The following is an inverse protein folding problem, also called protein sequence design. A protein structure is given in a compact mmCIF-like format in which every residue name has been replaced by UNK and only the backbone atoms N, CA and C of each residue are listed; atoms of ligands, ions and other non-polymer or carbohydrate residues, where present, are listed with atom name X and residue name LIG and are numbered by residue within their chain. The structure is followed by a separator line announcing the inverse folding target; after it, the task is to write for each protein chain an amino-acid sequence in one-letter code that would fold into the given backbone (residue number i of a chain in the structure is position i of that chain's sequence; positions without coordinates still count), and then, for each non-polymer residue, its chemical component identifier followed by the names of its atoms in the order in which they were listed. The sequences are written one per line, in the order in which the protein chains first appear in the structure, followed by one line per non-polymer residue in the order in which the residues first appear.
data_IF_287039941853
#
_entry.id   IF_287039941853
#
_cell.length_a   1.000
_cell.length_b   1.000
_cell.length_c   1.000
_cell.angle_alpha   90.00
_cell.angle_beta   90.00
_cell.angle_gamma   90.00
#
_symmetry.space_group_name_H-M   'P 1'
#
loop_
_entity.id
_entity.type
_entity.pdbx_description
1 polymer ?
#
# COMPACT_ATOMS: atom_id res chain seq x y z
N UNK A 1 -7.74 -11.13 -19.46
CA UNK A 1 -6.71 -11.54 -18.10
C UNK A 1 -6.54 -10.09 -17.21
N UNK A 2 -6.93 -9.12 -18.12
CA UNK A 2 -7.06 -7.55 -16.66
C UNK A 2 -8.19 -7.88 -15.72
N UNK A 3 -9.38 -8.41 -16.01
CA UNK A 3 -10.58 -8.73 -15.39
C UNK A 3 -10.52 -9.30 -14.28
N UNK A 4 -9.15 -10.11 -13.74
CA UNK A 4 -9.49 -10.59 -12.35
C UNK A 4 -8.83 -9.75 -11.18
N UNK A 5 -7.77 -9.01 -11.69
CA UNK A 5 -7.33 -8.52 -10.77
C UNK A 5 -7.92 -6.77 -10.71
N UNK A 6 -8.80 -6.60 -11.73
CA UNK A 6 -9.26 -5.21 -11.97
C UNK A 6 -10.76 -5.44 -10.38
N UNK A 7 -10.80 -6.54 -10.80
CA UNK A 7 -12.27 -6.82 -9.91
C UNK A 7 -11.94 -7.75 -8.28
N UNK A 8 -10.25 -8.11 -8.25
CA UNK A 8 -10.09 -7.94 -7.29
C UNK A 8 -10.35 -6.70 -6.78
N UNK A 9 -9.37 -5.31 -6.55
CA UNK A 9 -9.56 -4.44 -6.66
C UNK A 9 -10.51 -3.32 -5.83
N UNK A 10 -11.71 -3.85 -6.74
CA UNK A 10 -12.65 -3.25 -6.90
C UNK A 10 -13.46 -4.04 -5.52
N UNK A 11 -13.26 -5.20 -5.64
CA UNK A 11 -13.95 -5.94 -4.13
C UNK A 11 -13.15 -5.72 -2.98
N UNK A 12 -12.03 -4.99 -2.97
CA UNK A 12 -10.81 -4.42 -1.83
C UNK A 12 -11.39 -2.85 -1.60
N UNK A 13 -11.84 -2.34 -2.25
CA UNK A 13 -12.52 -1.28 -1.96
C UNK A 13 -14.02 -1.23 -1.36
N UNK A 14 -14.80 -2.34 -1.55
CA UNK A 14 -15.65 -2.47 -1.04
C UNK A 14 -16.00 -2.89 0.59
N UNK A 15 -15.01 -2.72 0.85
CA UNK A 15 -14.53 -2.49 2.82
C UNK A 15 -14.05 -0.88 2.99
N UNK A 16 -15.58 -0.49 3.66
CA UNK A 16 -15.12 0.96 3.97
C UNK A 16 -14.23 1.44 4.62
N UNK A 17 -13.41 1.06 5.45
CA UNK A 17 -11.80 1.72 6.10
C UNK A 17 -11.25 1.62 4.85
N UNK A 18 -11.71 0.93 3.50
CA UNK A 18 -10.05 1.19 2.72
C UNK A 18 -10.54 2.48 1.23
N UNK A 19 -9.87 3.35 1.60
CA UNK A 19 -9.77 4.32 0.72
C UNK A 19 -9.74 4.22 -0.92
N UNK A 20 -8.70 2.98 -1.21
CA UNK A 20 -8.39 2.78 -2.23
C UNK A 20 -6.91 1.97 -2.13
N UNK A 21 -6.85 1.26 -3.54
CA UNK A 21 -5.67 0.18 -3.89
C UNK A 21 -5.15 0.59 -5.38
N UNK A 22 -3.32 0.26 -5.26
CA UNK A 22 -2.76 0.62 -6.81
C UNK A 22 -1.83 -0.50 -6.33
N UNK A 23 -1.90 -1.52 -7.40
CA UNK A 23 -0.58 -2.13 -7.74
C UNK A 23 0.10 -1.80 -8.67
N UNK A 24 1.54 -1.78 -8.41
CA UNK A 24 2.74 -1.56 -9.58
C UNK A 24 3.78 -2.45 -9.27
N UNK A 25 4.35 -2.79 -10.84
CA UNK A 25 5.47 -3.25 -10.87
C UNK A 25 6.72 -1.86 -10.05
N UNK A 26 8.01 -3.38 -9.85
CA UNK A 26 8.96 -2.46 -9.24
C UNK A 26 9.79 -1.31 -10.28
N UNK A 27 9.30 -1.40 -11.98
CA UNK A 27 9.54 -0.21 -12.78
C UNK A 27 8.42 0.86 -12.81
N UNK A 28 7.71 1.11 -11.52
CA UNK A 28 6.78 2.04 -11.43
C UNK A 28 5.76 2.01 -11.98
N UNK A 29 5.43 0.87 -13.26
CA UNK A 29 4.14 0.76 -13.82
C UNK A 29 2.93 0.74 -13.24
N UNK A 30 1.72 1.29 -13.27
CA UNK A 30 0.88 0.66 -12.87
C UNK A 30 0.17 -0.24 -13.77
N UNK A 31 -0.03 -1.47 -12.73
CA UNK A 31 -0.58 -2.77 -13.52
C UNK A 31 -2.68 -2.71 -13.20
N UNK A 32 -2.75 -1.67 -12.32
CA UNK A 32 -4.53 -1.64 -11.64
C UNK A 32 -4.58 -0.16 -9.88
N UNK A 33 -5.47 0.39 -10.33
CA UNK A 33 -5.44 0.82 -9.02
C UNK A 33 -7.31 0.99 -8.84
N UNK A 34 -7.88 1.48 -7.77
CA UNK A 34 -9.14 1.53 -7.48
C UNK A 34 -9.14 2.53 -6.34
N UNK A 35 -9.82 3.79 -6.56
CA UNK A 35 -9.73 5.01 -5.29
C UNK A 35 -8.82 5.54 -5.46
N UNK A 36 -8.12 5.93 -4.17
CA UNK A 36 -7.16 7.01 -4.24
C UNK A 36 -6.10 5.36 -3.33
N UNK A 37 -4.65 5.40 -3.73
CA UNK A 37 -4.11 6.05 -4.60
C UNK A 37 -4.34 5.98 -6.17
N UNK A 38 -3.99 6.86 -6.78
CA UNK A 38 -3.86 6.70 -8.70
C UNK A 38 -2.96 6.67 -9.21
N UNK A 39 -2.56 6.13 -10.48
CA UNK A 39 -1.61 5.59 -11.45
C UNK A 39 -0.28 6.74 -11.18
N UNK A 40 -0.78 7.84 -11.04
CA UNK A 40 0.91 9.10 -10.51
C UNK A 40 1.09 8.66 -9.31
N UNK A 41 1.00 8.00 -8.79
CA UNK A 41 1.89 7.62 -7.62
C UNK A 41 2.20 6.32 -7.69
N UNK A 42 2.33 5.29 -8.77
CA UNK A 42 2.43 3.74 -8.77
C UNK A 42 4.34 4.25 -8.86
N UNK A 43 4.59 5.46 -9.67
CA UNK A 43 6.59 5.40 -9.36
C UNK A 43 7.18 5.64 -7.90
N UNK A 44 6.88 6.43 -7.54
CA UNK A 44 6.93 6.95 -5.64
C UNK A 44 6.95 5.53 -5.03
N UNK A 45 5.61 5.23 -5.24
CA UNK A 45 5.55 3.51 -4.49
C UNK A 45 6.64 2.75 -4.61
N UNK A 46 6.94 2.54 -5.74
CA UNK A 46 7.90 1.46 -6.48
C UNK A 46 9.49 1.83 -5.84
N UNK A 47 9.36 3.27 -6.01
CA UNK A 47 10.82 3.89 -5.59
C UNK A 47 10.80 3.56 -3.73
N UNK A 48 9.79 3.83 -2.90
CA UNK A 48 9.66 4.02 -1.48
C UNK A 48 10.11 2.05 -1.09
N UNK A 49 9.62 1.09 -1.86
CA UNK A 49 9.72 0.03 -1.27
C UNK A 49 11.18 -0.36 -2.16
N UNK A 50 11.67 0.25 -3.23
CA UNK A 50 13.38 0.15 -3.61
C UNK A 50 14.33 0.56 -2.42
N UNK A 51 13.95 1.50 -1.82
CA UNK A 51 14.84 1.95 -0.90
C UNK A 51 15.00 1.23 0.27
N UNK A 52 13.69 0.48 0.41
CA UNK A 52 13.75 -0.95 1.43
C UNK A 52 14.34 -2.33 0.93
N UNK A 53 14.94 -2.41 0.52
CA UNK A 53 15.47 -3.66 -0.65
C UNK A 53 16.94 -4.13 0.44
N UNK A 54 17.35 -3.57 1.24
CA UNK A 54 18.42 -4.18 2.00
C UNK A 54 17.55 -4.55 3.43
N UNK A 55 16.88 -4.95 2.98
CA UNK A 55 16.08 -5.56 4.40
C UNK A 55 15.86 -7.21 4.13
N UNK A 56 16.37 -7.92 4.96
CA UNK A 56 16.18 -9.73 4.03
C UNK A 56 14.67 -9.78 4.58
N UNK A 57 14.45 -8.90 5.13
CA UNK A 57 12.68 -9.61 5.27
C UNK A 57 11.54 -8.46 4.45
N UNK A 58 10.24 -9.59 3.77
CA UNK A 58 9.96 -8.85 3.17
C UNK A 58 9.30 -7.50 3.46
N UNK A 59 9.21 -6.07 3.45
CA UNK A 59 9.39 -5.04 4.41
C UNK A 59 7.67 -4.28 3.82
N UNK A 60 6.79 -4.28 5.30
CA UNK A 60 5.72 -3.41 4.59
C UNK A 60 6.18 -1.91 4.94
N UNK A 61 5.92 -0.96 4.38
CA UNK A 61 6.18 0.63 4.45
C UNK A 61 5.01 1.14 4.67
N UNK A 62 5.25 1.63 6.00
CA UNK A 62 3.46 2.82 6.27
C UNK A 62 4.31 4.09 6.45
N UNK A 63 3.03 4.71 5.65
CA UNK A 63 3.20 6.08 5.82
C UNK A 63 1.90 6.64 6.55
N UNK A 64 1.94 7.19 7.36
CA UNK A 64 0.39 7.73 8.23
C UNK A 64 0.43 9.02 8.25
N UNK A 65 -0.60 9.55 8.67
CA UNK A 65 -1.08 10.82 8.46
C UNK A 65 -2.25 10.91 9.26
N UNK A 66 -3.01 12.16 9.15
CA UNK A 66 -4.28 12.87 9.15
C UNK A 66 -5.11 12.17 8.37
N UNK A 67 -4.73 11.61 7.30
CA UNK A 67 -5.56 11.51 6.27
C UNK A 67 -5.51 9.59 6.18
N UNK A 68 -4.89 8.97 7.41
CA UNK A 68 -5.07 7.75 7.42
C UNK A 68 -3.70 7.30 7.47
N UNK A 69 -3.89 6.10 6.53
CA UNK A 69 -2.10 4.95 6.72
C UNK A 69 -2.43 4.56 5.32
N UNK A 70 -1.43 4.78 5.02
CA UNK A 70 -1.07 4.06 3.50
C UNK A 70 -0.05 2.66 3.70
N UNK A 71 -0.28 1.43 3.31
CA UNK A 71 0.62 0.14 3.45
C UNK A 71 0.71 -0.20 1.97
N UNK A 72 2.12 -0.58 2.38
CA UNK A 72 3.12 -0.84 0.67
C UNK A 72 3.75 -2.04 0.72
N UNK A 73 3.70 -3.02 0.33
CA UNK A 73 4.40 -4.20 0.44
C UNK A 73 4.65 -4.80 -1.32
N UNK A 74 6.10 -5.04 -1.26
CA UNK A 74 6.49 -6.05 -2.44
C UNK A 74 6.21 -7.32 -2.09
N UNK A 75 5.61 -8.36 -3.41
CA UNK A 75 5.45 -9.35 -3.17
C UNK A 75 5.76 -10.10 -4.49
N UNK A 76 7.13 -10.96 -4.95
CA UNK A 76 7.56 -11.68 -6.05
C UNK A 76 7.26 -10.42 -7.33
N UNK A 77 8.15 -9.48 -7.07
CA UNK A 77 8.23 -8.52 -8.17
C UNK A 77 6.66 -7.25 -8.66
N UNK A 78 5.81 -7.80 -7.85
CA UNK A 78 4.30 -6.41 -7.58
C UNK A 78 4.99 -5.96 -6.19
N UNK A 79 4.12 -4.63 -6.48
CA UNK A 79 4.12 -3.42 -5.14
C UNK A 79 2.84 -3.49 -5.23
N UNK A 80 2.41 -3.84 -3.90
CA UNK A 80 0.81 -3.24 -3.82
C UNK A 80 0.63 -1.85 -2.61
N UNK A 81 -0.31 -1.01 -3.04
CA UNK A 81 -0.26 -0.38 -1.83
C UNK A 81 -1.51 -0.12 -1.27
N UNK A 82 -2.07 0.09 -0.14
CA UNK A 82 -3.60 0.19 0.41
C UNK A 82 -3.28 1.25 1.10
N UNK A 83 -4.69 2.34 0.74
CA UNK A 83 -4.81 3.42 1.66
C UNK A 83 -6.11 2.73 2.80
N UNK A 84 -5.92 3.09 4.07
CA UNK A 84 -6.91 2.65 4.89
C UNK A 84 -6.58 4.09 5.88
N UNK A 85 -8.41 4.46 5.68
CA UNK A 85 -8.62 5.50 6.85
C UNK A 85 -8.69 4.86 7.78
N UNK A 86 -8.15 5.89 8.99
CA UNK A 86 -8.18 5.92 10.54
C UNK A 86 -8.96 6.32 11.19
N UNK A 87 -9.67 6.46 11.61
CA UNK A 87 -11.26 7.44 11.68
C UNK A 87 -10.44 8.08 13.26
N UNK A 88 -10.65 9.55 13.47
CA UNK A 88 -10.14 10.37 14.84
C UNK A 88 -10.59 9.77 15.77
N UNK A 89 -10.27 8.88 16.42
CA UNK A 89 -10.91 8.15 17.46
C UNK A 89 -9.65 7.98 18.39
N UNK A 90 -8.65 8.42 19.20
CA UNK A 90 -7.77 8.68 20.02
C UNK A 90 -6.66 7.06 19.87
N UNK A 91 -5.56 6.83 19.47
CA UNK A 91 -4.31 5.90 19.61
C UNK A 91 -4.81 4.82 21.22
N UNK A 92 -4.43 3.74 20.79
CA UNK A 92 -3.02 3.67 20.88
C UNK A 92 -2.72 2.38 19.34
N UNK A 93 -1.48 2.95 19.19
CA UNK A 93 -0.79 1.92 18.36
C UNK A 93 0.04 1.11 19.10
N UNK A 94 -0.19 -0.43 19.08
CA UNK A 94 0.00 -1.49 19.46
C UNK A 94 0.69 -1.97 17.83
N UNK A 95 1.27 -1.95 17.42
CA UNK A 95 2.05 -3.00 16.53
C UNK A 95 2.53 -4.26 17.53
N UNK A 96 1.11 -5.16 17.41
CA UNK A 96 2.19 -6.77 17.41
C UNK A 96 1.99 -7.39 16.28
N UNK A 97 3.65 -7.80 16.34
CA UNK A 97 3.79 -8.67 15.25
C UNK A 97 4.88 -8.14 14.06
N UNK A 98 6.02 -8.18 14.44
CA UNK A 98 7.42 -8.39 13.75
C UNK A 98 7.53 -7.31 12.24
N UNK A 99 6.86 -6.56 12.17
CA UNK A 99 6.69 -5.62 11.15
C UNK A 99 7.92 -4.07 11.56
N UNK A 100 8.94 -4.34 10.70
CA UNK A 100 9.85 -2.96 10.95
C UNK A 100 9.53 -2.31 10.45
N UNK A 101 8.53 -0.79 11.27
CA UNK A 101 7.89 0.52 11.13
C UNK A 101 9.07 1.48 10.49
N UNK A 102 9.65 1.53 9.43
CA UNK A 102 10.05 2.87 8.81
C UNK A 102 9.78 3.91 9.15
N UNK A 103 9.38 4.76 10.00
CA UNK A 103 9.23 6.32 9.85
C UNK A 103 10.41 6.88 9.74
N UNK A 104 9.58 7.23 8.21
CA UNK A 104 10.37 8.49 7.43
C UNK A 104 10.39 9.74 8.10
#
# INVERSE_FOLDING_TARGET
MKTTLEQHLEDTTKNRAIVGVLGTGVQGLNLGCCGMPSDEHAGVISVLVQLTSDFTNIPVVCLESDNGNMMIQKYDGIIGALHKMTPLISSPTACHGGSMLITL
#
